data_IF_397491622685
#
_entry.id   IF_397491622685
#
_cell.length_a   1.000
_cell.length_b   1.000
_cell.length_c   1.000
_cell.angle_alpha   90.00
_cell.angle_beta   90.00
_cell.angle_gamma   90.00
#
_symmetry.space_group_name_H-M   'P 1'
#
loop_
_entity.id
_entity.type
_entity.pdbx_description
1 polymer ?
#
# COMPACT_ATOMS: atom_id res chain seq x y z
N UNK A 1 -32.46 0.75 34.32
CA UNK A 1 -31.92 0.68 32.99
C UNK A 1 -30.47 0.52 32.98
N UNK A 2 -29.77 -0.30 33.38
CA UNK A 2 -28.16 -0.47 32.21
C UNK A 2 -27.60 0.12 31.30
N UNK A 3 -26.96 1.16 31.41
CA UNK A 3 -26.27 1.73 29.76
C UNK A 3 -25.32 0.57 29.11
N UNK A 4 -25.37 0.09 28.37
CA UNK A 4 -24.37 -0.88 27.29
C UNK A 4 -23.29 0.33 27.34
N UNK A 5 -22.27 0.21 27.84
CA UNK A 5 -21.08 0.80 27.79
C UNK A 5 -20.14 -0.16 26.43
N UNK A 6 -20.99 -0.01 25.55
CA UNK A 6 -19.83 -0.32 24.46
C UNK A 6 -18.47 -0.61 25.17
N UNK A 7 -17.87 -2.02 25.14
CA UNK A 7 -16.11 -2.34 25.61
C UNK A 7 -15.74 -1.93 24.61
N UNK A 8 -15.51 -0.86 24.33
CA UNK A 8 -13.74 -0.17 23.55
C UNK A 8 -12.81 -0.65 24.21
N UNK A 9 -12.47 -1.74 24.21
CA UNK A 9 -11.12 -2.35 25.01
C UNK A 9 -9.82 -1.61 24.17
N UNK A 10 -9.52 -0.62 25.39
CA UNK A 10 -8.18 -0.31 25.08
C UNK A 10 -7.08 -0.99 24.40
N UNK A 11 -6.19 -0.72 23.78
CA UNK A 11 -5.46 -1.47 23.06
C UNK A 11 -4.16 -1.28 24.64
N UNK A 12 -4.02 -2.75 25.13
CA UNK A 12 -2.90 -2.89 26.14
C UNK A 12 -1.91 -3.65 25.69
N UNK A 13 -0.41 -3.88 26.13
CA UNK A 13 0.64 -4.67 26.03
C UNK A 13 0.58 -6.06 26.22
N UNK A 14 -0.80 -6.14 27.45
CA UNK A 14 -0.74 -7.96 27.93
C UNK A 14 -1.61 -8.35 26.85
N UNK A 15 -2.49 -7.57 26.26
CA UNK A 15 -3.61 -8.13 25.45
C UNK A 15 -2.89 -8.93 24.15
N UNK A 16 -4.27 -10.08 23.80
CA UNK A 16 -3.92 -11.20 22.45
C UNK A 16 -4.56 -10.38 21.46
N UNK A 17 -4.05 -9.80 20.20
CA UNK A 17 -4.91 -8.90 19.23
C UNK A 17 -4.60 -10.38 17.92
N UNK A 18 -5.76 -9.91 16.93
CA UNK A 18 -5.30 -10.39 16.10
C UNK A 18 -4.35 -9.76 15.18
N UNK A 19 -3.66 -10.22 14.46
CA UNK A 19 -2.13 -10.11 13.45
C UNK A 19 -2.90 -9.53 12.27
N UNK A 20 -2.45 -7.84 12.15
CA UNK A 20 -3.21 -7.06 11.16
C UNK A 20 -3.00 -7.64 9.79
N UNK A 21 -1.66 -8.60 10.00
CA UNK A 21 -0.45 -9.06 8.60
C UNK A 21 -1.19 -10.20 8.41
N UNK A 22 -1.79 -10.81 8.99
CA UNK A 22 -1.72 -12.53 8.41
C UNK A 22 -3.26 -12.48 8.76
N UNK A 23 -4.00 -11.56 9.47
CA UNK A 23 -5.58 -11.82 9.95
C UNK A 23 -5.65 -13.55 10.95
N UNK A 24 -4.72 -14.17 10.96
CA UNK A 24 -4.73 -15.61 11.65
C UNK A 24 -4.24 -15.79 12.54
N UNK A 25 -3.27 -15.74 13.23
CA UNK A 25 -2.21 -15.45 14.02
C UNK A 25 -2.55 -14.34 15.29
N UNK A 26 -2.03 -14.51 16.16
CA UNK A 26 -2.48 -13.38 17.48
C UNK A 26 -1.11 -12.30 17.50
N UNK A 27 -1.17 -11.41 18.14
CA UNK A 27 0.37 -10.74 18.06
C UNK A 27 0.03 -10.78 19.67
N UNK A 28 1.27 -11.01 20.27
CA UNK A 28 2.01 -11.49 21.44
C UNK A 28 3.08 -10.29 22.05
N UNK A 29 3.17 -10.40 23.61
CA UNK A 29 4.09 -8.82 24.04
C UNK A 29 5.94 -10.08 23.92
N UNK A 30 6.42 -9.37 23.27
CA UNK A 30 7.86 -9.71 23.51
C UNK A 30 8.56 -9.78 25.13
N UNK A 31 8.78 -10.30 25.58
CA UNK A 31 9.88 -10.35 26.97
C UNK A 31 10.93 -9.53 26.65
N UNK A 32 11.51 -8.26 27.07
CA UNK A 32 12.75 -7.58 27.34
C UNK A 32 12.47 -6.22 25.68
N UNK A 33 11.43 -6.17 24.95
CA UNK A 33 11.50 -5.32 24.12
C UNK A 33 10.13 -4.18 24.06
N UNK A 34 9.85 -3.02 23.74
CA UNK A 34 8.39 -2.26 23.46
C UNK A 34 8.00 -2.95 22.01
N UNK A 35 7.96 -3.87 21.73
CA UNK A 35 7.40 -4.60 20.79
C UNK A 35 6.48 -6.29 20.59
N UNK A 36 5.52 -6.29 19.66
CA UNK A 36 4.90 -7.45 20.18
C UNK A 36 5.20 -8.20 18.65
N UNK A 37 5.25 -9.51 18.74
CA UNK A 37 5.29 -10.07 17.69
C UNK A 37 3.76 -10.78 17.32
N UNK A 38 4.02 -11.61 15.84
CA UNK A 38 2.78 -12.39 15.29
C UNK A 38 3.09 -14.06 15.87
N UNK A 39 2.83 -14.47 16.46
CA UNK A 39 3.00 -16.12 17.04
C UNK A 39 3.17 -16.94 15.42
N UNK A 40 2.75 -16.45 14.43
CA UNK A 40 1.68 -17.25 12.88
C UNK A 40 3.10 -16.52 12.12
N UNK A 41 3.15 -15.33 11.76
CA UNK A 41 3.96 -14.62 10.56
C UNK A 41 5.21 -14.30 11.10
N UNK A 42 6.04 -14.36 12.30
CA UNK A 42 6.97 -14.10 12.98
C UNK A 42 7.76 -12.39 12.91
N UNK A 43 6.78 -11.77 12.43
CA UNK A 43 6.75 -9.86 12.31
C UNK A 43 6.51 -9.60 13.48
N UNK A 44 7.71 -8.66 13.93
CA UNK A 44 7.71 -7.62 14.66
C UNK A 44 7.16 -6.39 14.76
N UNK A 45 5.84 -5.80 15.52
CA UNK A 45 5.53 -4.72 15.72
C UNK A 45 5.97 -3.71 16.88
N UNK A 46 6.63 -2.55 16.35
CA UNK A 46 6.57 -1.85 17.51
C UNK A 46 5.03 -1.18 17.88
N UNK A 47 5.43 -1.21 19.52
CA UNK A 47 4.13 -0.57 19.66
C UNK A 47 3.88 1.07 20.45
N UNK A 48 3.08 1.82 19.94
CA UNK A 48 3.13 3.22 21.01
C UNK A 48 1.48 2.70 21.61
N UNK A 49 1.76 2.73 22.53
CA UNK A 49 0.58 2.78 23.46
C UNK A 49 -0.17 4.10 23.72
N UNK A 50 0.72 5.06 23.54
CA UNK A 50 0.08 6.60 23.71
C UNK A 50 -1.07 7.18 22.39
N UNK A 51 -0.57 6.27 21.41
CA UNK A 51 -1.23 7.16 19.85
C UNK A 51 -2.41 5.53 19.46
N UNK A 52 -1.88 4.68 20.72
CA UNK A 52 -2.85 3.55 20.52
C UNK A 52 -2.78 2.55 18.84
N UNK A 53 -1.55 2.55 18.72
CA UNK A 53 -1.15 2.12 17.48
C UNK A 53 0.07 1.73 17.12
N UNK A 54 0.24 -0.01 16.27
CA UNK A 54 1.32 -0.50 16.02
C UNK A 54 1.97 -0.34 14.95
N UNK A 55 3.38 0.21 14.83
CA UNK A 55 4.16 0.11 13.86
C UNK A 55 5.31 -1.11 13.41
N UNK A 56 5.54 -1.44 12.14
CA UNK A 56 5.89 -2.38 11.17
C UNK A 56 7.23 -2.02 10.68
N UNK A 57 8.40 -1.88 11.79
CA UNK A 57 9.65 -1.12 10.99
C UNK A 57 10.52 -2.02 10.26
N UNK A 58 9.82 -3.53 10.09
CA UNK A 58 11.10 -3.85 8.82
C UNK A 58 10.43 -3.42 7.46
N UNK A 59 9.69 -2.76 7.32
CA UNK A 59 9.19 -1.89 6.15
C UNK A 59 9.72 0.08 6.13
N UNK A 60 10.12 0.04 4.71
CA UNK A 60 10.52 1.71 4.76
C UNK A 60 9.22 1.90 3.36
N UNK A 61 8.39 2.53 3.62
CA UNK A 61 7.63 2.96 4.75
C UNK A 61 6.94 2.48 5.53
N UNK A 62 7.41 2.36 6.93
CA UNK A 62 6.34 1.67 7.68
C UNK A 62 5.01 1.76 7.93
N UNK A 63 4.46 0.37 7.97
CA UNK A 63 2.96 0.54 8.32
C UNK A 63 2.51 0.52 9.23
N UNK A 64 1.47 1.53 9.77
CA UNK A 64 1.08 1.50 10.96
C UNK A 64 -0.56 1.42 10.67
N UNK A 65 -0.95 0.39 12.08
CA UNK A 65 -2.20 0.31 12.13
C UNK A 65 -2.71 0.99 13.34
N UNK A 66 -4.00 1.66 13.73
CA UNK A 66 -4.54 2.36 14.24
C UNK A 66 -5.51 1.08 15.71
N UNK A 67 -5.90 0.92 16.49
CA UNK A 67 -6.80 0.11 17.38
C UNK A 67 -7.87 1.17 17.39
N UNK A 68 -8.88 0.53 16.88
CA UNK A 68 -10.34 1.19 17.29
C UNK A 68 -11.02 0.83 17.89
N UNK A 69 -10.80 -0.44 19.27
CA UNK A 69 -11.36 -0.56 20.34
C UNK A 69 -11.97 -2.30 20.09
N UNK A 70 -11.94 -2.69 18.50
CA UNK A 70 -12.79 -3.87 18.22
C UNK A 70 -11.97 -4.13 17.04
N UNK A 71 -11.13 -3.50 16.45
CA UNK A 71 -10.41 -4.09 15.30
C UNK A 71 -9.09 -3.02 15.39
N UNK A 72 -8.57 -3.76 14.24
CA UNK A 72 -7.31 -2.90 13.49
C UNK A 72 -8.08 -2.05 12.71
N UNK A 73 -7.65 -0.76 12.30
CA UNK A 73 -7.93 0.40 11.28
C UNK A 73 -7.06 -0.07 9.80
N UNK A 74 -7.40 0.63 8.68
CA UNK A 74 -6.87 0.02 7.70
C UNK A 74 -5.40 0.65 8.10
N UNK A 75 -4.36 0.00 7.09
CA UNK A 75 -2.78 0.01 7.18
C UNK A 75 -2.84 0.91 6.24
N UNK A 76 -2.22 2.35 7.06
CA UNK A 76 -1.73 3.41 6.85
C UNK A 76 0.14 3.05 6.81
N UNK A 77 0.57 3.65 5.36
CA UNK A 77 1.86 3.81 5.64
C UNK A 77 2.42 5.38 6.23
N UNK A 78 3.22 5.46 7.23
CA UNK A 78 3.62 6.17 8.02
C UNK A 78 4.35 6.94 7.17
N UNK A 79 4.05 8.55 6.62
CA UNK A 79 4.75 9.66 6.38
C UNK A 79 4.16 9.28 4.47
N UNK A 80 3.05 8.30 3.98
CA UNK A 80 2.37 8.08 2.89
C UNK A 80 0.84 8.66 3.45
N UNK A 81 0.80 9.22 3.64
CA UNK A 81 -0.52 9.72 3.76
C UNK A 81 -0.51 9.30 1.98
N UNK A 82 -1.63 8.37 1.63
CA UNK A 82 -2.13 7.81 -0.08
C UNK A 82 -3.29 9.49 0.13
N UNK A 83 -2.79 10.74 0.28
CA UNK A 83 -3.59 12.14 -0.37
C UNK A 83 -3.86 12.16 -1.65
N UNK A 84 -4.98 12.70 -1.51
CA UNK A 84 -5.82 12.98 -3.18
C UNK A 84 -4.25 13.74 -3.89
N UNK A 85 -3.42 14.21 -3.32
CA UNK A 85 -2.18 14.94 -4.10
C UNK A 85 -1.38 14.20 -4.86
N UNK A 86 -0.99 12.56 -4.68
CA UNK A 86 -0.39 11.52 -5.10
C UNK A 86 -1.09 10.86 -6.28
N UNK A 87 -2.62 11.12 -6.62
CA UNK A 87 -3.61 10.47 -7.58
C UNK A 87 -3.66 11.82 -8.48
N UNK A 88 -3.82 12.95 -8.13
CA UNK A 88 -3.57 14.09 -9.14
C UNK A 88 -2.53 14.27 -9.40
N UNK A 89 -1.28 14.64 -8.75
CA UNK A 89 0.19 14.38 -9.08
C UNK A 89 0.18 13.39 -10.33
N UNK A 90 -0.38 11.67 -10.35
CA UNK A 90 -0.30 10.65 -11.14
C UNK A 90 -0.90 10.96 -12.36
N UNK A 91 -2.17 12.07 -12.00
CA UNK A 91 -3.16 12.13 -13.45
C UNK A 91 -2.40 13.02 -14.22
N UNK A 92 -1.57 14.14 -13.28
CA UNK A 92 -0.99 15.34 -13.88
C UNK A 92 0.30 15.15 -14.56
N UNK A 93 1.18 14.06 -13.80
CA UNK A 93 2.13 13.48 -15.24
C UNK A 93 1.63 12.49 -16.07
N UNK A 94 0.53 12.11 -16.40
CA UNK A 94 0.25 11.09 -17.54
C UNK A 94 -0.72 12.20 -18.50
N UNK A 95 -1.36 13.32 -17.90
CA UNK A 95 -2.17 13.64 -19.08
C UNK A 95 -1.08 14.92 -19.38
N UNK A 96 -0.46 16.08 -18.38
CA UNK A 96 0.20 16.73 -19.06
C UNK A 96 1.32 16.97 -20.35
N UNK A 97 2.30 15.73 -20.29
CA UNK A 97 3.12 15.34 -21.69
C UNK A 97 2.17 15.11 -22.41
N UNK A 98 0.87 14.13 -22.76
CA UNK A 98 0.03 13.91 -23.94
C UNK A 98 -0.61 14.90 -24.13
N UNK A 99 -1.60 15.91 -23.31
CA UNK A 99 -2.22 16.69 -24.03
C UNK A 99 -1.01 17.70 -24.47
N UNK A 100 -0.29 18.28 -24.02
CA UNK A 100 1.00 19.11 -24.56
C UNK A 100 1.30 18.42 -26.19
N UNK A 101 1.51 17.20 -26.43
CA UNK A 101 1.67 16.92 -27.67
C UNK A 101 0.57 16.83 -28.51
N UNK A 102 -0.83 16.53 -28.08
CA UNK A 102 -2.05 16.61 -28.88
C UNK A 102 -2.21 17.61 -29.34
N UNK A 103 -2.55 18.88 -28.33
CA UNK A 103 -2.64 20.08 -28.56
C UNK A 103 -1.52 20.33 -30.06
N UNK A 104 -0.09 20.15 -29.64
CA UNK A 104 0.67 20.35 -31.28
C UNK A 104 0.26 19.40 -32.54
N UNK A 105 -0.20 18.69 -32.14
CA UNK A 105 -0.70 17.46 -33.54
C UNK A 105 -1.71 18.19 -34.03
N UNK A 106 -2.81 19.35 -33.21
CA UNK A 106 -4.08 19.87 -33.58
C UNK A 106 -4.06 21.22 -33.97
N UNK A 107 -3.13 21.64 -33.66
CA UNK A 107 -2.67 22.91 -34.20
C UNK A 107 -2.08 23.15 -35.54
N UNK A 108 -1.21 21.70 -35.28
CA UNK A 108 0.24 22.30 -36.80
C UNK A 108 -0.63 20.23 -37.41
N UNK A 109 -2.12 20.39 -37.99
CA UNK A 109 -2.54 19.34 -38.80
C UNK A 109 -1.34 19.00 -40.09
N UNK A 110 -0.89 17.77 -39.84
CA UNK A 110 0.04 17.23 -40.97
C UNK A 110 -0.72 17.27 -42.59
N UNK A 111 -0.03 18.05 -43.12
CA UNK A 111 -0.15 18.30 -44.69
C UNK A 111 -0.22 16.61 -45.54
N UNK A 112 -1.65 16.23 -45.72
CA UNK A 112 -2.31 14.99 -46.23
C UNK A 112 -1.29 14.06 -47.23
N UNK A 113 -0.18 15.06 -47.95
CA UNK A 113 0.89 14.51 -48.71
C UNK A 113 2.24 14.23 -48.42
N UNK A 114 2.26 14.78 -47.01
CA UNK A 114 3.77 14.46 -46.49
C UNK A 114 4.02 12.70 -46.03
N UNK A 115 4.75 12.32 -46.08
CA UNK A 115 5.15 11.04 -46.01
C UNK A 115 5.11 10.44 -44.42
N UNK A 116 5.40 11.73 -43.64
CA UNK A 116 4.97 11.25 -41.88
C UNK A 116 3.94 12.57 -41.48
N UNK A 117 2.64 11.63 -41.75
CA UNK A 117 1.27 12.22 -41.59
C UNK A 117 0.85 11.17 -40.11
N UNK A 118 1.43 10.25 -39.80
CA UNK A 118 1.07 9.83 -38.81
C UNK A 118 2.06 9.41 -37.82
N UNK A 119 3.23 10.34 -37.99
CA UNK A 119 4.01 10.62 -36.34
C UNK A 119 3.81 10.95 -35.71
N UNK A 120 2.87 12.46 -35.65
CA UNK A 120 2.49 12.80 -34.45
C UNK A 120 1.15 12.01 -33.74
N UNK A 121 0.18 11.12 -34.10
CA UNK A 121 -0.23 10.39 -33.62
C UNK A 121 0.18 9.16 -32.72
N UNK A 122 1.22 8.46 -33.83
CA UNK A 122 1.53 7.73 -32.64
C UNK A 122 2.79 7.91 -31.40
N UNK A 123 3.55 9.48 -32.06
CA UNK A 123 4.20 10.20 -30.81
C UNK A 123 3.21 10.49 -29.18
N UNK A 124 2.53 10.93 -30.17
CA UNK A 124 0.85 10.80 -28.69
C UNK A 124 1.03 9.57 -28.17
N UNK A 125 0.54 8.95 -28.88
CA UNK A 125 0.07 7.17 -28.13
C UNK A 125 1.37 6.95 -27.43
N UNK A 126 2.21 6.59 -27.72
CA UNK A 126 3.57 6.27 -27.34
C UNK A 126 3.76 6.93 -25.82
N UNK A 127 4.11 8.17 -25.88
CA UNK A 127 4.07 9.06 -24.45
C UNK A 127 3.06 8.87 -23.41
N UNK A 128 1.53 8.45 -24.28
CA UNK A 128 0.38 8.24 -23.27
C UNK A 128 0.96 6.79 -22.58
N UNK A 129 1.51 5.91 -23.71
CA UNK A 129 1.89 4.36 -22.85
C UNK A 129 3.02 4.60 -22.21
N UNK A 130 4.25 5.14 -21.96
CA UNK A 130 5.45 5.08 -21.72
C UNK A 130 5.23 5.90 -19.76
N UNK A 131 4.19 7.09 -19.87
CA UNK A 131 3.72 7.06 -18.73
C UNK A 131 2.97 6.76 -17.46
N UNK A 132 2.05 6.09 -18.24
CA UNK A 132 1.16 4.74 -17.53
C UNK A 132 2.27 3.93 -17.30
N UNK A 133 3.12 3.48 -18.21
CA UNK A 133 3.91 2.11 -17.89
C UNK A 133 4.95 2.65 -16.46
N UNK A 134 5.58 3.90 -16.44
CA UNK A 134 6.46 4.20 -15.61
C UNK A 134 5.46 4.51 -13.92
N UNK A 135 4.00 4.80 -14.35
CA UNK A 135 3.01 4.59 -13.03
C UNK A 135 3.09 3.18 -12.31
N UNK A 136 2.44 2.53 -13.37
CA UNK A 136 2.26 1.07 -13.50
C UNK A 136 3.52 0.34 -12.80
N UNK A 137 4.82 0.50 -13.34
CA UNK A 137 5.85 0.28 -12.51
C UNK A 137 6.41 0.34 -11.12
N UNK A 138 5.64 2.06 -10.98
CA UNK A 138 5.93 2.42 -9.30
C UNK A 138 4.85 1.74 -8.53
N UNK A 139 4.06 2.08 -9.40
CA UNK A 139 2.58 1.40 -8.31
C UNK A 139 3.12 -0.49 -8.10
N UNK A 140 3.51 -1.20 -9.20
CA UNK A 140 4.37 -2.56 -9.06
C UNK A 140 5.38 -2.60 -7.88
N UNK A 141 6.09 -1.87 -8.25
CA UNK A 141 7.20 -1.61 -7.01
C UNK A 141 6.49 -1.42 -5.32
N UNK A 142 5.80 -0.82 -5.31
CA UNK A 142 5.04 -0.20 -4.14
C UNK A 142 4.49 -1.07 -3.68
N UNK A 143 3.93 -1.89 -4.26
CA UNK A 143 2.91 -2.97 -4.03
C UNK A 143 3.53 -4.59 -4.07
N UNK A 144 4.38 -4.84 -4.65
CA UNK A 144 5.27 -6.05 -5.08
C UNK A 144 5.63 -6.49 -3.60
N UNK A 145 6.29 -5.55 -2.65
CA UNK A 145 6.35 -5.82 -1.24
C UNK A 145 5.58 -6.48 -0.60
N UNK A 146 4.30 -5.99 0.16
CA UNK A 146 3.38 -6.91 0.86
C UNK A 146 2.63 -7.76 0.13
N UNK A 147 2.52 -8.12 -1.00
CA UNK A 147 2.13 -9.49 -2.09
C UNK A 147 2.77 -10.83 -1.94
N UNK A 148 3.99 -10.28 -2.15
CA UNK A 148 5.35 -11.13 -1.81
C UNK A 148 5.72 -11.72 -0.68
N UNK A 149 5.68 -10.81 0.38
CA UNK A 149 5.83 -11.55 1.78
C UNK A 149 4.62 -12.00 2.30
N UNK A 150 3.14 -11.76 2.04
CA UNK A 150 1.98 -12.36 2.32
C UNK A 150 1.90 -13.36 1.74
N UNK A 151 2.43 -14.00 0.32
CA UNK A 151 2.41 -15.08 -0.52
C UNK A 151 3.71 -16.22 -0.11
N UNK A 152 4.56 -15.38 0.79
CA UNK A 152 6.35 -16.22 1.23
C UNK A 152 5.09 -16.49 2.83
N UNK A 153 4.25 -15.89 3.40
CA UNK A 153 3.68 -16.32 4.84
C UNK A 153 2.76 -17.38 4.15
N UNK A 154 2.05 -17.00 3.58
CA UNK A 154 0.78 -18.42 3.28
C UNK A 154 1.75 -19.18 2.55
N UNK A 155 3.18 -19.43 1.82
CA UNK A 155 3.33 -20.73 1.22
C UNK A 155 4.27 -21.42 2.48
N UNK A 156 4.91 -20.63 3.44
CA UNK A 156 5.05 -21.76 4.66
C UNK A 156 3.85 -22.14 5.81
N UNK A 157 2.50 -21.44 5.62
CA UNK A 157 1.73 -22.32 6.69
C UNK A 157 1.28 -23.65 5.79
N UNK A 158 0.95 -23.67 3.95
CA UNK A 158 1.05 -24.39 3.34
C UNK A 158 2.12 -25.64 3.82
N UNK A 159 3.10 -25.33 3.39
CA UNK A 159 4.01 -26.03 3.80
C UNK A 159 4.34 -26.90 5.38
N UNK A 160 3.82 -26.41 6.67
CA UNK A 160 3.47 -26.37 7.70
C UNK A 160 2.00 -27.86 7.83
N UNK A 161 0.95 -27.49 7.07
CA UNK A 161 -0.10 -28.27 6.91
C UNK A 161 0.51 -29.32 6.13
N UNK A 162 1.05 -29.69 5.74
CA UNK A 162 1.23 -30.63 4.50
C UNK A 162 2.75 -31.42 4.49
N UNK A 163 3.64 -31.22 5.95
CA UNK A 163 4.45 -31.52 6.92
C UNK A 163 3.85 -32.67 7.93
N UNK A 164 2.61 -32.77 8.07
CA UNK A 164 1.76 -33.39 9.33
C UNK A 164 1.13 -34.92 8.83
#
# INVERSE_FOLDING_TARGET
>A
MPSSKILTTSFDYQGLYPCPVCRIGKISQMPLMEAMACDFCHEIFTVNLEQQQIKMPSRQPPLVWRWNGFNWNEAQLEGVELGWGYGLAAIAFVLFPTTLIGIVAYYFPPTLNAPITWMPYIWTGLTFLSHLAIIFWIFIEVYQIPVAAYLRAMNRWRNREMGR
#
